data_IF_953513379506
#
_entry.id   IF_953513379506
#
_cell.length_a   1.000
_cell.length_b   1.000
_cell.length_c   1.000
_cell.angle_alpha   90.00
_cell.angle_beta   90.00
_cell.angle_gamma   90.00
#
_symmetry.space_group_name_H-M   'P 1'
#
loop_
_entity.id
_entity.type
_entity.pdbx_description
1 polymer ?
#
# COMPACT_ATOMS: atom_id res chain seq x y z
N UNK A 1 12.13 -8.48 15.45
CA UNK A 1 12.20 -6.96 14.73
C UNK A 1 13.36 -7.96 13.48
N UNK A 2 13.78 -7.34 12.32
CA UNK A 2 14.58 -7.55 11.04
C UNK A 2 14.96 -5.93 10.59
N UNK A 3 16.81 -6.42 10.70
CA UNK A 3 17.00 -5.44 10.07
C UNK A 3 17.96 -5.56 8.53
N UNK A 4 17.58 -4.29 7.94
CA UNK A 4 18.71 -4.50 6.81
C UNK A 4 19.10 -3.55 6.67
N UNK A 5 20.92 -2.99 6.11
CA UNK A 5 21.42 -2.34 5.80
C UNK A 5 22.34 -2.58 5.02
N UNK A 6 22.45 -1.34 4.25
CA UNK A 6 24.11 -1.19 2.96
C UNK A 6 24.92 0.44 3.26
N UNK A 7 25.42 0.96 2.16
CA UNK A 7 26.26 1.99 2.00
C UNK A 7 25.38 2.74 2.73
N UNK A 8 24.42 2.88 1.56
CA UNK A 8 23.34 4.28 1.55
C UNK A 8 21.81 4.11 2.34
N UNK A 9 21.32 2.99 3.32
CA UNK A 9 20.26 2.86 3.88
C UNK A 9 19.99 2.18 4.90
N UNK A 10 18.91 2.01 6.08
CA UNK A 10 18.97 1.17 7.12
C UNK A 10 17.67 1.48 7.25
N UNK A 11 17.46 -0.03 7.16
CA UNK A 11 16.02 -0.31 7.61
C UNK A 11 15.62 -1.07 8.19
N UNK A 12 14.60 -1.51 8.87
CA UNK A 12 13.78 -1.45 10.12
C UNK A 12 12.06 -2.48 9.75
N UNK A 13 12.13 -3.57 9.79
CA UNK A 13 10.71 -4.56 9.27
C UNK A 13 10.81 -5.49 10.82
N UNK A 14 9.29 -4.92 11.16
CA UNK A 14 8.84 -5.99 12.35
C UNK A 14 8.24 -7.27 11.67
N UNK A 15 8.30 -7.96 12.45
CA UNK A 15 7.99 -9.79 11.87
C UNK A 15 6.44 -9.55 12.10
N UNK A 16 5.55 -8.85 12.97
CA UNK A 16 4.54 -8.73 13.32
C UNK A 16 3.71 -7.46 12.01
N UNK A 17 3.18 -8.15 11.23
CA UNK A 17 2.55 -7.73 9.70
C UNK A 17 3.43 -7.85 8.56
N UNK A 18 4.72 -8.21 8.52
CA UNK A 18 5.99 -7.94 8.11
C UNK A 18 6.28 -6.41 7.88
N UNK A 19 5.81 -5.92 8.52
CA UNK A 19 5.56 -4.24 8.52
C UNK A 19 6.96 -3.44 8.39
N UNK A 20 7.00 -2.59 7.31
CA UNK A 20 8.35 -1.92 6.99
C UNK A 20 7.72 -0.96 8.45
N UNK A 21 9.02 -0.56 8.87
CA UNK A 21 8.62 0.41 10.13
C UNK A 21 9.88 1.95 10.02
N UNK A 22 10.84 1.45 9.64
CA UNK A 22 11.92 2.92 8.83
C UNK A 22 12.62 2.79 7.74
N UNK A 23 13.11 3.55 7.36
CA UNK A 23 13.89 3.92 6.02
C UNK A 23 14.56 5.17 6.39
N UNK A 24 16.00 4.52 7.15
CA UNK A 24 16.96 5.60 7.44
C UNK A 24 17.91 6.22 6.33
N UNK A 25 17.89 7.48 6.00
CA UNK A 25 19.64 7.51 5.11
C UNK A 25 20.49 7.73 5.52
N UNK A 26 21.56 7.37 5.43
CA UNK A 26 23.06 7.07 6.12
C UNK A 26 23.68 8.36 5.86
N UNK A 27 23.65 8.85 4.78
CA UNK A 27 24.67 10.26 4.51
C UNK A 27 24.27 11.46 5.96
N UNK A 28 22.94 11.56 6.17
CA UNK A 28 22.17 12.57 6.83
C UNK A 28 21.39 12.08 7.60
N UNK A 29 21.20 10.81 7.82
CA UNK A 29 20.52 10.18 9.29
C UNK A 29 18.83 10.73 9.01
N UNK A 30 18.32 11.33 7.64
CA UNK A 30 16.98 11.07 7.56
C UNK A 30 16.12 10.04 7.86
N UNK A 31 15.35 9.97 9.06
CA UNK A 31 13.76 8.74 8.69
C UNK A 31 13.00 9.35 7.32
N UNK A 32 12.32 8.45 6.57
CA UNK A 32 11.63 8.32 5.60
C UNK A 32 10.50 7.77 5.78
N UNK A 33 9.88 6.45 6.72
CA UNK A 33 8.49 6.09 7.27
C UNK A 33 8.05 6.88 8.43
N UNK A 34 7.03 6.67 7.87
CA UNK A 34 6.25 7.62 8.97
C UNK A 34 6.25 7.09 10.55
N UNK A 35 6.50 7.64 11.78
CA UNK A 35 6.73 7.18 13.08
C UNK A 35 5.35 6.68 13.61
N UNK A 36 4.46 6.26 13.31
CA UNK A 36 3.30 5.96 13.64
C UNK A 36 2.56 6.75 14.58
N UNK A 37 2.65 7.89 14.64
CA UNK A 37 2.16 8.44 15.93
C UNK A 37 0.77 8.74 16.25
N UNK A 38 0.23 8.38 17.32
CA UNK A 38 -1.09 7.28 17.17
C UNK A 38 -1.56 8.98 17.46
N UNK A 39 -1.40 10.36 17.79
CA UNK A 39 -2.48 11.24 17.32
C UNK A 39 -3.00 11.55 15.80
N UNK A 40 -2.31 11.55 14.65
CA UNK A 40 -2.49 11.15 13.35
C UNK A 40 -3.05 9.74 12.95
N UNK A 41 -1.84 8.58 13.05
CA UNK A 41 -2.15 7.48 12.51
C UNK A 41 -1.55 6.14 13.05
N UNK A 42 -1.34 5.22 13.98
CA UNK A 42 -0.70 4.38 14.54
C UNK A 42 -0.68 3.29 13.89
N UNK A 43 0.18 3.56 12.54
CA UNK A 43 0.59 2.43 11.67
C UNK A 43 1.60 2.85 11.04
N UNK A 44 2.30 1.82 10.57
CA UNK A 44 3.71 2.67 9.63
C UNK A 44 3.16 2.71 8.38
N UNK A 45 3.57 1.16 7.68
CA UNK A 45 3.10 0.62 6.59
C UNK A 45 2.51 -0.60 6.44
N UNK A 46 1.34 -0.51 6.55
CA UNK A 46 0.61 -2.27 6.78
C UNK A 46 0.50 -3.12 5.78
N UNK A 47 0.80 -4.42 5.50
CA UNK A 47 0.51 -5.06 4.69
C UNK A 47 -1.24 -4.82 4.07
N UNK A 48 -1.75 -5.59 3.10
CA UNK A 48 -3.06 -5.49 2.39
C UNK A 48 -2.91 -7.03 1.82
N UNK A 49 -3.85 -7.73 2.54
CA UNK A 49 -4.16 -9.03 2.66
C UNK A 49 -4.89 -9.64 3.15
N UNK A 50 -5.82 -10.62 2.67
CA UNK A 50 -6.30 -10.94 0.83
C UNK A 50 -7.21 -9.82 0.61
N UNK A 51 -7.23 -8.75 1.44
CA UNK A 51 -8.42 -7.57 0.75
C UNK A 51 -7.73 -6.90 0.93
N UNK A 52 -8.15 -5.68 -0.47
CA UNK A 52 -7.86 -4.24 -0.28
C UNK A 52 -9.09 -3.33 -0.56
N UNK A 53 -8.87 -2.60 1.04
CA UNK A 53 -10.12 -1.44 1.69
C UNK A 53 -11.26 -2.49 2.04
N UNK A 54 -11.88 -1.87 2.21
CA UNK A 54 -13.47 -2.58 2.61
C UNK A 54 -14.34 -2.98 1.49
N UNK A 55 -15.04 -4.28 2.45
CA UNK A 55 -16.42 -5.07 1.61
C UNK A 55 -17.61 -4.40 2.25
N UNK A 56 -18.40 -4.67 1.11
CA UNK A 56 -19.89 -4.34 1.83
C UNK A 56 -20.25 -5.29 2.88
N UNK A 57 -20.76 -4.66 4.05
CA UNK A 57 -20.87 -5.22 5.19
C UNK A 57 -20.06 -6.25 6.29
N UNK A 58 -18.45 -6.06 5.50
CA UNK A 58 -17.68 -6.76 5.71
C UNK A 58 -17.81 -8.23 5.76
N UNK A 59 -18.14 -8.12 4.56
CA UNK A 59 -18.58 -9.71 3.93
C UNK A 59 -18.32 -10.20 2.34
N UNK A 60 -17.49 -11.09 2.02
CA UNK A 60 -17.76 -11.92 0.52
C UNK A 60 -18.39 -12.66 0.57
N UNK A 61 -19.18 -13.74 -0.51
CA UNK A 61 -19.26 -14.77 -1.17
C UNK A 61 -18.82 -15.34 -1.78
N UNK A 62 -18.30 -16.69 -1.81
CA UNK A 62 -17.78 -17.70 -2.43
C UNK A 62 -18.24 -18.94 -2.57
N UNK A 63 -18.53 -19.77 -3.62
CA UNK A 63 -19.24 -21.15 -4.08
C UNK A 63 -20.49 -20.95 -2.61
N UNK A 64 -21.17 -19.88 -3.30
CA UNK A 64 -22.75 -19.75 -2.59
C UNK A 64 -22.01 -19.14 -1.19
N UNK A 65 -21.13 -19.25 -0.44
CA UNK A 65 -21.15 -19.43 1.38
C UNK A 65 -20.40 -18.05 1.88
N UNK A 66 -20.88 -17.39 2.43
CA UNK A 66 -20.74 -16.25 3.24
C UNK A 66 -19.35 -16.28 3.86
N UNK A 67 -18.48 -15.19 3.88
CA UNK A 67 -17.43 -15.74 4.74
C UNK A 67 -17.25 -13.76 5.30
N UNK A 68 -16.83 -14.09 6.70
CA UNK A 68 -16.93 -12.78 6.91
C UNK A 68 -15.43 -12.23 7.02
N UNK A 69 -14.51 -10.83 6.79
CA UNK A 69 -13.68 -10.37 6.29
C UNK A 69 -13.41 -8.92 7.54
N UNK A 70 -12.09 -8.62 7.73
CA UNK A 70 -11.85 -7.20 8.39
C UNK A 70 -11.53 -6.41 7.11
N UNK A 71 -11.42 -5.42 7.28
CA UNK A 71 -10.77 -3.92 6.89
C UNK A 71 -8.96 -4.42 6.02
N UNK A 72 -8.73 -4.25 5.03
CA UNK A 72 -7.44 -4.81 4.48
C UNK A 72 -6.85 -6.19 4.80
N UNK A 73 -8.27 -7.24 5.20
CA UNK A 73 -7.70 -8.50 5.41
C UNK A 73 -6.96 -8.59 7.24
N UNK A 74 -6.10 -9.64 6.95
CA UNK A 74 -5.58 -10.31 8.26
C UNK A 74 -4.44 -9.78 8.21
N UNK A 75 -3.13 -9.90 7.17
CA UNK A 75 -2.40 -9.89 7.04
C UNK A 75 -1.31 -9.01 7.90
N UNK A 76 -1.47 -8.14 8.04
CA UNK A 76 -1.28 -7.15 9.13
C UNK A 76 -1.20 -7.44 10.43
N UNK A 77 -2.44 -7.95 11.04
CA UNK A 77 -2.60 -8.15 12.51
C UNK A 77 -2.16 -9.82 12.47
N UNK A 78 -0.85 -10.37 11.80
CA UNK A 78 -0.47 -11.79 12.24
C UNK A 78 0.91 -11.40 12.20
N UNK A 79 1.38 -12.60 12.68
CA UNK A 79 3.45 -12.62 13.12
C UNK A 79 3.88 -13.64 11.79
N UNK A 80 4.76 -13.17 11.28
CA UNK A 80 5.49 -14.10 10.14
C UNK A 80 6.72 -14.65 10.21
N UNK A 81 6.75 -15.46 9.82
CA UNK A 81 7.88 -16.65 9.87
C UNK A 81 9.29 -15.76 8.98
N UNK A 82 10.61 -15.13 9.58
CA UNK A 82 11.70 -15.71 8.68
C UNK A 82 11.95 -16.74 8.58
N UNK A 83 12.07 -16.59 6.91
CA UNK A 83 12.33 -17.94 6.55
C UNK A 83 13.97 -17.77 5.52
N UNK A 84 14.12 -16.77 5.30
CA UNK A 84 15.43 -16.07 4.60
C UNK A 84 15.83 -14.61 5.93
N UNK A 85 16.86 -14.48 5.90
CA UNK A 85 17.66 -13.19 6.39
C UNK A 85 19.26 -13.08 5.48
N UNK A 86 19.67 -11.76 5.47
CA UNK A 86 20.86 -11.54 5.69
C UNK A 86 21.20 -9.97 5.83
N UNK A 87 22.17 -9.41 5.58
CA UNK A 87 22.26 -7.90 5.89
C UNK A 87 21.29 -7.28 4.52
N UNK A 88 21.43 -7.14 3.68
CA UNK A 88 20.64 -6.72 2.76
C UNK A 88 19.24 -7.12 2.19
N UNK A 89 18.96 -8.20 2.31
CA UNK A 89 17.75 -9.25 2.21
C UNK A 89 16.87 -9.83 3.17
N UNK A 90 15.65 -9.84 3.57
CA UNK A 90 15.00 -10.60 4.17
C UNK A 90 13.46 -11.07 3.63
N UNK A 91 13.37 -12.42 3.40
CA UNK A 91 12.00 -13.16 3.30
C UNK A 91 11.45 -13.11 4.86
N UNK A 92 10.00 -12.87 4.48
CA UNK A 92 9.07 -13.27 5.63
C UNK A 92 7.54 -13.77 4.99
N UNK A 93 7.52 -15.01 5.79
CA UNK A 93 6.37 -15.52 5.42
C UNK A 93 5.22 -16.47 6.41
N UNK A 94 3.61 -15.68 5.89
CA UNK A 94 2.80 -16.49 6.31
C UNK A 94 1.64 -17.60 5.75
N UNK A 95 1.66 -18.65 6.44
CA UNK A 95 0.54 -19.62 6.03
C UNK A 95 -0.81 -19.69 6.65
N UNK A 96 -1.73 -19.90 5.58
CA UNK A 96 -3.05 -20.24 5.88
C UNK A 96 -2.87 -21.33 7.35
N UNK A 97 -4.02 -21.18 8.68
CA UNK A 97 -4.16 -21.84 9.43
C UNK A 97 -5.24 -21.92 10.00
N UNK A 98 -6.04 -22.22 11.10
CA UNK A 98 -7.21 -22.34 11.06
C UNK A 98 -8.40 -20.54 11.49
N UNK A 99 -7.62 -19.96 11.61
CA UNK A 99 -8.15 -18.64 11.80
C UNK A 99 -8.55 -17.85 10.53
N UNK A 100 -7.41 -17.96 9.98
CA UNK A 100 -7.24 -17.14 8.56
C UNK A 100 -8.44 -17.77 7.32
N UNK A 101 -8.73 -19.76 7.72
CA UNK A 101 -9.49 -20.29 7.31
C UNK A 101 -10.80 -20.09 7.34
N UNK A 102 -11.20 -19.59 8.41
CA UNK A 102 -12.18 -18.95 8.73
C UNK A 102 -12.98 -17.74 8.18
N UNK A 103 -12.35 -17.14 7.57
CA UNK A 103 -12.74 -16.24 6.55
C UNK A 103 -12.07 -15.71 5.69
N UNK A 104 -11.36 -16.46 5.45
CA UNK A 104 -10.73 -16.87 3.55
C UNK A 104 -10.40 -18.27 3.23
N UNK A 105 -11.18 -19.01 2.88
CA UNK A 105 -11.51 -20.58 2.90
C UNK A 105 -10.33 -20.89 2.05
N UNK A 106 -8.84 -20.65 1.93
CA UNK A 106 -7.74 -20.88 0.96
C UNK A 106 -6.31 -21.45 1.54
N UNK A 107 -5.90 -22.49 1.41
CA UNK A 107 -4.61 -22.60 2.03
C UNK A 107 -3.52 -22.24 0.73
N UNK A 108 -2.81 -21.48 1.65
CA UNK A 108 -1.91 -20.05 0.76
C UNK A 108 -0.83 -20.03 1.44
N UNK A 109 0.40 -19.74 0.94
CA UNK A 109 1.60 -19.15 1.66
C UNK A 109 1.83 -18.11 0.61
N UNK A 110 1.97 -16.84 1.80
CA UNK A 110 2.35 -15.39 1.22
C UNK A 110 3.87 -15.01 1.94
N UNK A 111 4.67 -14.63 1.07
CA UNK A 111 5.71 -14.32 1.33
C UNK A 111 6.40 -12.78 1.08
N UNK A 112 6.68 -11.97 2.11
CA UNK A 112 7.27 -10.80 1.54
C UNK A 112 8.81 -10.42 1.78
N UNK A 113 9.22 -10.03 0.76
CA UNK A 113 10.81 -9.80 0.23
C UNK A 113 10.88 -8.40 0.11
N UNK A 114 11.86 -7.95 1.18
CA UNK A 114 12.27 -6.95 1.40
C UNK A 114 13.86 -6.94 0.72
N UNK A 115 14.07 -6.32 0.08
CA UNK A 115 15.49 -6.44 -0.38
C UNK A 115 16.14 -4.68 -0.82
N UNK A 116 17.58 -4.40 -0.65
CA UNK A 116 18.38 -3.11 -0.78
C UNK A 116 19.06 -3.38 -2.07
N UNK A 117 18.96 -2.85 -3.03
CA UNK A 117 20.09 -2.15 -3.66
C UNK A 117 20.28 -0.81 -4.26
N UNK A 118 21.54 -0.57 -3.36
CA UNK A 118 21.68 1.27 -3.61
C UNK A 118 21.17 1.86 -2.52
N UNK A 119 20.63 2.83 -3.17
CA UNK A 119 18.96 3.41 -2.54
C UNK A 119 18.26 3.38 -2.71
N UNK A 120 17.77 1.73 -3.24
CA UNK A 120 16.24 1.24 -3.17
C UNK A 120 16.07 0.54 -2.57
N UNK A 121 15.09 0.32 -1.50
CA UNK A 121 14.07 -0.74 -1.58
C UNK A 121 12.85 -1.57 -1.86
N UNK A 122 13.27 -2.68 -2.75
CA UNK A 122 12.42 -3.45 -3.33
C UNK A 122 11.42 -4.22 -2.03
N UNK A 123 10.03 -3.99 -2.04
CA UNK A 123 9.53 -5.14 -1.61
C UNK A 123 8.37 -5.84 -2.36
N UNK A 124 8.71 -7.41 -2.38
CA UNK A 124 7.68 -8.14 -3.27
C UNK A 124 7.03 -9.05 -2.22
N UNK A 125 5.78 -9.02 -3.54
CA UNK A 125 4.57 -9.69 -2.59
C UNK A 125 4.66 -11.00 -3.21
N UNK A 126 4.49 -12.56 -2.85
CA UNK A 126 5.09 -13.15 -2.96
C UNK A 126 3.25 -14.28 -2.99
N UNK A 127 3.02 -14.63 -3.79
CA UNK A 127 1.54 -15.03 -3.25
C UNK A 127 1.39 -16.64 -3.72
N UNK A 128 1.75 -17.82 -2.96
CA UNK A 128 1.57 -19.02 -3.66
C UNK A 128 0.23 -19.59 -3.02
N UNK A 129 -0.97 -20.49 -4.23
CA UNK A 129 -1.93 -21.15 -3.67
C UNK A 129 -1.78 -22.55 -3.58
N UNK A 130 -1.58 -23.26 -2.15
CA UNK A 130 -1.53 -24.17 -1.45
C UNK A 130 -2.82 -24.71 -1.83
N UNK A 131 -3.83 -24.63 -1.83
CA UNK A 131 -5.17 -25.30 -2.42
C UNK A 131 -4.89 -26.19 -3.61
N UNK A 132 -6.14 -27.04 -3.77
CA UNK A 132 -6.01 -27.83 -5.43
C UNK A 132 -6.99 -27.09 -6.12
N UNK A 133 -7.68 -25.87 -5.96
CA UNK A 133 -8.55 -25.20 -6.41
C UNK A 133 -8.04 -23.83 -7.07
N UNK A 134 -8.65 -22.99 -7.43
CA UNK A 134 -8.14 -21.57 -7.88
C UNK A 134 -8.27 -20.67 -7.41
N UNK A 135 -7.36 -19.67 -6.29
CA UNK A 135 -7.48 -18.88 -5.35
C UNK A 135 -7.83 -17.41 -5.72
N UNK A 136 -8.31 -16.56 -5.50
CA UNK A 136 -8.74 -15.02 -5.55
C UNK A 136 -8.33 -14.38 -4.80
N UNK A 137 -7.27 -13.99 -5.04
CA UNK A 137 -6.72 -12.46 -3.68
C UNK A 137 -6.30 -11.40 -4.29
N UNK A 138 -6.16 -10.28 -3.47
CA UNK A 138 -5.67 -8.98 -3.49
C UNK A 138 -4.58 -8.78 -2.81
N UNK A 139 -3.63 -7.94 -2.83
CA UNK A 139 -2.33 -7.92 -2.18
C UNK A 139 -2.20 -5.94 -2.33
N UNK A 140 -1.52 -5.30 -1.48
CA UNK A 140 -1.49 -4.15 -2.06
C UNK A 140 -0.35 -3.30 -0.25
N UNK A 141 0.88 -2.51 -0.70
CA UNK A 141 0.44 -1.58 -0.05
C UNK A 141 0.44 -0.53 0.93
N UNK A 142 0.63 0.13 2.15
CA UNK A 142 0.06 1.27 2.45
C UNK A 142 1.17 1.96 3.18
N UNK A 143 2.00 2.35 2.48
CA UNK A 143 3.32 3.09 2.93
C UNK A 143 3.42 4.00 3.76
N UNK A 144 3.76 4.69 4.38
CA UNK A 144 3.40 6.10 4.74
C UNK A 144 4.78 6.66 4.86
N UNK A 145 5.16 7.58 4.58
CA UNK A 145 6.14 8.45 4.29
C UNK A 145 5.50 9.88 4.88
N UNK A 146 7.03 10.44 5.74
CA UNK A 146 6.83 11.30 6.56
C UNK A 146 7.44 12.83 5.78
N UNK A 147 6.24 13.85 5.94
CA UNK A 147 6.91 15.24 6.11
C UNK A 147 7.32 15.91 6.95
N UNK A 148 8.39 16.19 6.40
CA UNK A 148 9.45 17.20 7.68
C UNK A 148 8.70 18.69 7.78
N UNK A 149 8.27 19.07 9.05
CA UNK A 149 7.72 20.56 8.75
C UNK A 149 9.02 21.50 9.87
N UNK A 150 10.28 21.07 9.76
CA UNK A 150 10.99 21.83 10.59
C UNK A 150 12.06 23.25 9.38
N UNK A 151 11.50 22.62 8.03
CA UNK A 151 12.47 23.59 7.25
C UNK A 151 11.41 24.03 5.65
N UNK A 152 9.87 23.09 5.92
CA UNK A 152 9.32 23.46 5.23
C UNK A 152 7.81 23.53 5.15
N UNK A 153 6.71 23.92 4.87
CA UNK A 153 5.86 24.01 4.62
C UNK A 153 4.77 22.80 4.03
N UNK A 154 3.48 22.62 4.32
CA UNK A 154 2.95 21.46 4.08
C UNK A 154 2.53 21.69 2.23
N UNK A 155 2.48 22.80 2.28
CA UNK A 155 2.09 23.90 0.81
C UNK A 155 3.33 23.51 -0.43
N UNK A 156 5.08 23.29 0.34
CA UNK A 156 6.25 23.10 -0.44
C UNK A 156 6.15 21.63 -1.01
N UNK A 157 5.36 20.38 -0.58
CA UNK A 157 5.40 18.79 -0.98
C UNK A 157 4.13 18.77 -1.57
N UNK A 158 4.77 18.49 -2.83
CA UNK A 158 4.63 17.71 -4.10
C UNK A 158 4.20 15.98 -4.11
N UNK A 159 3.45 15.89 -5.11
CA UNK A 159 3.24 14.80 -5.64
C UNK A 159 3.61 14.54 -7.02
N UNK A 160 4.33 14.15 -7.57
CA UNK A 160 4.79 14.32 -8.95
C UNK A 160 3.94 12.85 -9.87
N UNK A 161 3.41 12.93 -10.92
CA UNK A 161 3.25 11.71 -11.77
C UNK A 161 3.54 12.44 -13.12
N UNK A 162 4.37 11.21 -14.13
CA UNK A 162 4.72 11.04 -15.19
C UNK A 162 3.73 10.83 -16.48
N UNK A 163 3.77 12.10 -17.34
CA UNK A 163 3.14 11.78 -18.84
C UNK A 163 1.21 12.32 -18.33
N UNK A 164 1.12 12.99 -17.17
CA UNK A 164 -0.33 13.31 -17.03
C UNK A 164 -0.36 14.51 -16.21
N UNK A 165 -0.98 16.02 -17.26
CA UNK A 165 -2.37 17.11 -16.21
C UNK A 165 -2.85 16.80 -15.47
N UNK A 166 -3.17 15.61 -15.45
CA UNK A 166 -5.16 15.69 -14.75
C UNK A 166 -5.03 14.46 -13.99
N UNK A 167 -5.10 14.15 -13.14
CA UNK A 167 -5.56 12.83 -12.25
C UNK A 167 -7.34 12.49 -12.50
N UNK A 168 -7.19 11.08 -13.04
CA UNK A 168 -9.17 10.96 -13.33
C UNK A 168 -8.87 9.76 -11.89
N UNK A 169 -9.38 10.50 -10.59
CA UNK A 169 -9.81 10.00 -9.57
C UNK A 169 -10.99 9.10 -9.34
N UNK A 170 -11.31 7.87 -8.91
CA UNK A 170 -12.58 7.25 -8.61
C UNK A 170 -13.48 7.88 -7.91
N UNK A 171 -14.45 8.28 -7.86
CA UNK A 171 -15.49 8.28 -6.72
C UNK A 171 -16.21 7.55 -5.85
N UNK A 172 -15.58 8.06 -4.85
CA UNK A 172 -15.97 7.00 -3.57
C UNK A 172 -17.68 7.60 -3.00
N UNK A 173 -18.88 6.58 -2.53
CA UNK A 173 -19.38 6.88 -1.51
C UNK A 173 -19.09 7.28 -0.13
N UNK A 174 -19.73 7.83 0.51
CA UNK A 174 -19.36 8.00 1.96
C UNK A 174 -19.04 6.42 2.59
N UNK A 175 -18.97 5.89 2.42
CA UNK A 175 -18.46 4.79 3.35
C UNK A 175 -17.25 3.78 2.29
N UNK A 176 -17.02 4.99 1.36
CA UNK A 176 -15.69 4.53 0.95
C UNK A 176 -15.94 3.28 -0.30
N UNK A 177 -16.94 2.79 -0.60
CA UNK A 177 -17.27 1.71 -2.04
C UNK A 177 -17.56 3.30 -3.22
N UNK A 178 -16.28 2.12 -4.06
CA UNK A 178 -16.26 2.65 -5.33
C UNK A 178 -17.61 2.78 -6.23
N UNK A 179 -17.39 4.14 -6.98
CA UNK A 179 -18.78 4.73 -7.75
C UNK A 179 -18.11 3.96 -9.34
N UNK A 180 -18.91 4.39 -10.38
CA UNK A 180 -18.25 4.40 -11.78
C UNK A 180 -17.89 5.34 -12.55
N UNK A 181 -18.04 6.13 -11.36
CA UNK A 181 -17.24 7.53 -12.18
C UNK A 181 -16.22 8.01 -11.46
N UNK A 182 -15.85 9.18 -12.39
CA UNK A 182 -14.22 9.51 -11.73
C UNK A 182 -14.43 11.34 -12.24
N UNK A 183 -13.74 11.78 -11.16
CA UNK A 183 -13.76 12.86 -11.13
C UNK A 183 -12.18 13.92 -11.38
N UNK A 184 -11.92 14.75 -12.33
CA UNK A 184 -10.68 15.52 -12.58
C UNK A 184 -9.71 16.36 -11.70
N UNK A 185 -8.54 15.83 -11.15
CA UNK A 185 -8.14 16.95 -10.36
C UNK A 185 -7.02 16.98 -10.97
N UNK A 186 -6.96 18.68 -11.04
CA UNK A 186 -6.01 19.06 -12.18
C UNK A 186 -4.25 19.10 -11.38
N UNK A 187 -3.55 19.22 -12.66
CA UNK A 187 -1.83 18.73 -12.00
C UNK A 187 -1.39 19.78 -12.64
N UNK A 188 -0.21 20.51 -11.61
CA UNK A 188 0.81 21.66 -12.18
C UNK A 188 2.05 21.44 -12.52
N UNK A 189 1.99 21.08 -13.86
CA UNK A 189 3.35 20.59 -14.55
C UNK A 189 3.79 19.11 -14.21
N UNK A 190 2.73 18.08 -13.80
CA UNK A 190 2.49 17.26 -13.79
C UNK A 190 2.85 16.97 -12.06
N UNK A 191 2.61 17.68 -11.04
CA UNK A 191 2.61 17.65 -9.78
C UNK A 191 1.08 18.13 -9.45
N UNK A 192 0.58 17.65 -8.13
CA UNK A 192 -0.24 17.42 -7.08
C UNK A 192 0.48 18.50 -5.79
N UNK A 193 0.28 19.70 -5.63
CA UNK A 193 0.96 20.42 -4.53
C UNK A 193 -0.24 20.03 -3.26
N UNK A 194 -0.04 19.76 -2.49
CA UNK A 194 -0.60 19.40 -0.65
C UNK A 194 -0.73 20.47 -0.14
N UNK A 195 -2.16 19.88 0.46
CA UNK A 195 -2.91 21.40 1.53
C UNK A 195 -3.52 20.66 2.19
N UNK A 196 -3.90 21.16 3.22
CA UNK A 196 -5.07 20.56 4.49
C UNK A 196 -6.25 19.94 3.89
N UNK A 197 -6.71 20.77 2.34
CA UNK A 197 -7.53 20.51 1.68
C UNK A 197 -7.34 19.29 0.78
N UNK A 198 -6.66 18.40 0.28
CA UNK A 198 -5.72 17.56 -0.40
C UNK A 198 -6.93 16.46 -0.27
N UNK A 199 -7.34 16.18 1.16
CA UNK A 199 -8.29 14.65 1.04
C UNK A 199 -9.26 15.14 1.82
N UNK A 200 -9.97 16.47 1.74
CA UNK A 200 -10.90 16.34 3.00
C UNK A 200 -12.35 16.50 2.07
N UNK A 201 -12.36 16.32 0.86
CA UNK A 201 -13.40 15.32 0.22
C UNK A 201 -13.57 14.13 0.02
N UNK A 202 -12.14 13.70 -0.92
CA UNK A 202 -11.63 12.22 -1.30
C UNK A 202 -10.59 11.95 0.10
N UNK A 203 -11.20 11.25 1.15
CA UNK A 203 -10.37 10.74 1.87
C UNK A 203 -9.15 9.99 1.91
N UNK A 204 -9.39 9.43 0.45
CA UNK A 204 -8.24 8.70 -0.33
C UNK A 204 -8.24 8.91 -1.58
N UNK A 205 -7.54 9.36 -2.67
CA UNK A 205 -7.32 9.33 -4.19
C UNK A 205 -6.88 8.25 -4.83
N UNK A 206 -7.78 7.90 -5.17
CA UNK A 206 -7.60 6.36 -5.95
C UNK A 206 -7.63 6.06 -7.46
N UNK A 207 -6.61 5.51 -7.99
CA UNK A 207 -6.21 5.93 -8.98
C UNK A 207 -6.21 4.57 -10.15
N UNK A 208 -6.88 4.68 -11.52
CA UNK A 208 -7.05 3.50 -12.01
C UNK A 208 -6.01 3.57 -13.72
N UNK A 209 -5.83 4.70 -13.53
CA UNK A 209 -5.28 5.11 -14.93
C UNK A 209 -4.19 5.89 -15.34
N UNK A 210 -2.95 6.05 -14.56
CA UNK A 210 -1.53 6.43 -14.45
C UNK A 210 -0.89 5.89 -15.79
N UNK A 211 -0.80 6.91 -16.63
CA UNK A 211 0.18 5.89 -17.89
C UNK A 211 1.63 6.10 -17.46
N UNK A 212 2.13 6.44 -16.21
CA UNK A 212 3.54 5.54 -15.67
C UNK A 212 3.08 5.07 -14.35
N UNK A 213 3.77 4.25 -14.16
CA UNK A 213 2.91 3.44 -12.73
C UNK A 213 4.22 3.69 -11.75
N UNK A 214 4.58 5.70 -11.54
CA UNK A 214 5.21 5.73 -10.84
C UNK A 214 4.78 7.21 -10.14
N UNK A 215 5.38 7.31 -8.51
CA UNK A 215 4.90 8.28 -8.27
C UNK A 215 6.22 8.93 -7.17
N UNK A 216 6.68 10.51 -7.26
CA UNK A 216 7.33 11.01 -6.37
C UNK A 216 6.86 11.50 -5.44
N UNK A 217 7.14 11.64 -4.23
CA UNK A 217 6.94 12.74 -3.10
C UNK A 217 8.05 13.23 -3.08
N UNK A 218 7.94 14.77 -3.20
CA UNK A 218 9.27 15.63 -3.45
C UNK A 218 8.64 16.92 -2.75
N UNK A 219 9.84 17.77 -1.99
CA UNK A 219 9.35 19.22 -1.55
C UNK A 219 10.24 20.33 -2.36
N UNK A 220 9.29 21.38 -2.53
CA UNK A 220 10.68 22.84 -3.24
C UNK A 220 11.37 22.95 -1.83
N UNK A 221 11.34 22.76 -0.72
CA UNK A 221 12.20 23.64 0.39
C UNK A 221 13.22 22.84 0.37
N UNK A 222 13.54 21.47 0.04
CA UNK A 222 14.35 20.45 0.36
C UNK A 222 15.09 19.70 -1.10
N UNK A 223 16.00 18.89 -1.17
CA UNK A 223 16.11 18.17 -2.29
C UNK A 223 15.65 16.75 -2.17
N UNK A 224 15.29 16.35 -0.72
CA UNK A 224 14.79 14.81 -0.28
C UNK A 224 13.45 14.31 -1.63
N UNK A 225 13.70 13.27 -1.73
CA UNK A 225 12.69 12.46 -2.53
C UNK A 225 12.24 11.06 -2.01
N UNK A 226 11.33 10.86 -2.03
CA UNK A 226 10.88 9.05 -2.31
C UNK A 226 10.49 9.09 -3.24
N UNK A 227 10.59 8.27 -4.02
CA UNK A 227 10.81 8.14 -5.54
C UNK A 227 9.73 6.04 -5.64
N UNK A 228 8.21 5.99 -6.11
CA UNK A 228 7.89 4.98 -6.11
C UNK A 228 7.58 4.22 -7.36
N UNK A 229 8.42 3.44 -7.48
CA UNK A 229 7.93 2.51 -8.88
C UNK A 229 7.70 1.14 -8.98
N UNK A 230 6.23 0.95 -9.72
CA UNK A 230 4.93 -0.27 -8.99
C UNK A 230 4.69 -0.91 -10.74
N UNK A 231 5.94 -1.17 -11.71
CA UNK A 231 5.37 -1.03 -12.86
C UNK A 231 4.57 -2.95 -13.20
N UNK A 232 4.23 -3.51 -12.03
CA UNK A 232 3.10 -4.75 -12.53
C UNK A 232 2.14 -4.80 -11.64
N UNK A 233 1.60 -3.26 -10.93
CA UNK A 233 0.73 -3.28 -10.17
C UNK A 233 -0.51 -2.28 -11.17
N UNK A 234 -1.63 -2.31 -10.81
CA UNK A 234 -2.34 -1.47 -11.78
C UNK A 234 -2.55 0.04 -11.27
N UNK A 235 -3.39 -0.44 -9.63
CA UNK A 235 -3.47 1.08 -9.12
C UNK A 235 -2.97 1.27 -8.30
N UNK A 236 -3.29 2.65 -7.92
CA UNK A 236 -2.65 3.25 -6.66
C UNK A 236 -3.68 4.31 -6.25
N UNK A 237 -3.36 3.92 -4.79
CA UNK A 237 -3.84 5.34 -3.82
C UNK A 237 -2.59 6.01 -3.04
N UNK A 238 -3.60 7.28 -3.05
CA UNK A 238 -2.61 8.38 -2.12
C UNK A 238 -3.64 8.62 -0.57
N UNK A 239 -3.20 8.76 0.46
CA UNK A 239 -4.22 9.30 1.67
C UNK A 239 -2.94 9.75 2.46
N UNK A 240 -4.04 10.10 3.43
CA UNK A 240 -3.40 11.05 4.48
C UNK A 240 -4.62 11.44 5.56
N UNK A 241 -4.68 10.96 6.27
CA UNK A 241 -6.17 10.86 7.52
C UNK A 241 -6.41 12.74 7.35
N UNK A 242 -7.49 13.42 6.84
CA UNK A 242 -7.68 14.53 7.22
C UNK A 242 -8.19 14.98 8.42
N UNK A 243 -7.59 15.92 9.06
CA UNK A 243 -7.68 16.79 10.41
C UNK A 243 -7.92 18.42 9.93
N UNK A 244 -8.94 18.68 10.35
CA UNK A 244 -9.39 19.94 9.62
C UNK A 244 -8.55 21.04 10.72
N UNK A 245 -8.26 20.90 11.95
CA UNK A 245 -7.44 21.89 12.61
C UNK A 245 -5.65 21.55 12.98
N UNK A 246 -5.07 20.99 11.98
CA UNK A 246 -3.57 20.45 11.91
C UNK A 246 -3.47 20.16 10.87
N UNK A 247 -2.40 20.06 9.93
CA UNK A 247 -1.40 19.66 9.24
C UNK A 247 -0.97 18.17 9.39
N UNK A 248 -1.21 17.25 8.71
CA UNK A 248 -1.02 15.75 8.67
C UNK A 248 0.84 15.49 7.93
N UNK A 249 1.78 15.17 9.47
CA UNK A 249 3.49 15.28 8.44
C UNK A 249 3.60 13.86 8.17
N UNK A 250 2.59 13.02 7.25
CA UNK A 250 2.68 11.83 6.78
C UNK A 250 1.76 12.34 5.85
N UNK A 251 2.53 11.21 4.17
CA UNK A 251 1.11 10.72 3.25
C UNK A 251 1.25 9.20 3.01
N UNK A 252 0.35 8.47 2.55
CA UNK A 252 0.28 6.97 2.31
C UNK A 252 0.34 7.19 0.86
N UNK A 253 1.24 5.97 0.29
CA UNK A 253 2.06 5.93 -0.90
C UNK A 253 1.49 4.20 -1.40
N UNK A 254 0.48 4.03 -1.87
CA UNK A 254 -0.32 2.87 -1.78
C UNK A 254 -0.35 2.07 -3.15
N UNK A 255 0.62 1.25 -3.43
CA UNK A 255 0.49 0.45 -4.77
C UNK A 255 -0.64 -0.69 -4.68
N UNK A 256 -1.10 -0.68 -5.51
CA UNK A 256 -2.66 -2.05 -5.09
C UNK A 256 -2.82 -2.86 -6.00
N UNK A 257 -2.96 -4.08 -6.31
CA UNK A 257 -3.07 -4.82 -6.84
C UNK A 257 -4.41 -4.84 -7.58
N UNK A 258 -5.55 -4.43 -6.56
CA UNK A 258 -6.90 -4.43 -6.89
C UNK A 258 -7.45 -3.08 -6.81
N UNK A 259 -9.35 -2.40 -6.62
CA UNK A 259 -9.48 -1.44 -5.84
C UNK A 259 -10.41 -1.87 -4.93
N UNK A 260 -11.01 -1.38 -3.98
CA UNK A 260 -12.11 -1.86 -2.97
C UNK A 260 -13.00 -2.25 -2.83
N UNK A 261 -14.53 -2.49 -2.49
CA UNK A 261 -15.29 -2.80 -2.81
C UNK A 261 -16.40 -1.70 -3.08
N UNK A 262 -17.23 -1.72 -4.04
CA UNK A 262 -17.78 -0.88 -5.10
C UNK A 262 -19.58 -1.49 -4.76
N UNK A 263 -20.31 0.03 -4.78
CA UNK A 263 -21.34 0.05 -4.54
C UNK A 263 -22.19 -0.49 -5.29
N UNK A 264 -21.99 -0.75 -6.68
CA UNK A 264 -22.58 -1.55 -8.05
C UNK A 264 -22.93 -3.10 -8.30
N UNK A 265 -21.52 -3.73 -8.06
CA UNK A 265 -21.37 -4.60 -7.17
C UNK A 265 -22.04 -5.80 -6.50
N UNK A 266 -22.55 -7.08 -6.64
CA UNK A 266 -22.79 -8.08 -5.45
C UNK A 266 -21.23 -8.08 -4.62
N UNK A 267 -21.33 -9.35 -3.98
CA UNK A 267 -20.86 -9.86 -2.70
C UNK A 267 -19.73 -10.94 -3.36
N UNK A 268 -19.37 -11.41 -4.57
CA UNK A 268 -19.32 -12.80 -5.16
C UNK A 268 -17.75 -11.97 -5.37
N UNK A 269 -16.65 -12.65 -4.44
CA UNK A 269 -15.32 -12.30 -4.75
C UNK A 269 -15.25 -12.42 -6.03
N UNK A 270 -15.24 -13.69 -6.90
CA UNK A 270 -14.84 -14.17 -8.30
C UNK A 270 -15.29 -12.86 -9.64
N UNK A 271 -16.17 -11.77 -8.89
CA UNK A 271 -16.93 -10.63 -9.82
C UNK A 271 -16.60 -9.71 -9.33
N UNK A 272 -15.29 -9.65 -8.13
CA UNK A 272 -14.74 -8.24 -7.67
C UNK A 272 -13.84 -7.74 -8.65
N UNK A 273 -14.07 -6.10 -9.18
CA UNK A 273 -13.36 -5.40 -10.01
C UNK A 273 -11.67 -5.93 -9.98
N UNK A 274 -10.89 -6.52 -10.67
CA UNK A 274 -9.27 -6.24 -10.63
C UNK A 274 -9.09 -7.75 -9.63
N UNK A 275 -9.89 -8.23 -9.27
CA UNK A 275 -9.65 -9.24 -8.29
C UNK A 275 -8.46 -10.59 -8.91
N UNK A 276 -7.29 -10.98 -8.42
CA UNK A 276 -6.31 -11.45 -9.06
C UNK A 276 -6.69 -12.82 -8.58
N UNK A 277 -6.30 -14.26 -9.49
CA UNK A 277 -6.37 -15.07 -9.63
C UNK A 277 -4.47 -16.27 -8.94
N UNK A 278 -4.82 -17.22 -8.78
CA UNK A 278 -3.76 -17.47 -8.42
C UNK A 278 -4.14 -19.30 -8.85
N UNK A 279 -4.05 -20.21 -9.95
CA UNK A 279 -4.59 -21.43 -10.28
C UNK A 279 -3.47 -22.44 -8.87
N UNK A 280 -3.80 -23.37 -8.77
CA UNK A 280 -3.82 -24.37 -8.03
C UNK A 280 -2.03 -25.05 -8.23
N UNK A 281 -1.25 -24.60 -7.00
CA UNK A 281 0.28 -25.12 -7.16
C UNK A 281 1.09 -24.10 -7.53
N UNK A 282 0.53 -22.97 -7.97
CA UNK A 282 1.02 -21.39 -8.74
C UNK A 282 1.76 -20.77 -7.66
N UNK A 283 2.27 -19.78 -8.12
CA UNK A 283 2.88 -18.43 -7.48
C UNK A 283 2.16 -17.34 -8.61
N UNK A 284 2.10 -15.78 -8.07
CA UNK A 284 2.53 -14.64 -8.43
C UNK A 284 3.46 -13.88 -7.77
N UNK A 285 4.12 -13.25 -8.21
CA UNK A 285 4.92 -12.06 -7.40
C UNK A 285 4.60 -10.90 -8.29
N UNK A 286 3.97 -9.68 -6.98
CA UNK A 286 3.90 -8.36 -7.34
C UNK A 286 4.93 -7.53 -6.82
N UNK A 287 5.58 -6.64 -7.16
CA UNK A 287 6.52 -5.94 -7.00
C UNK A 287 6.51 -4.28 -6.89
N UNK A 288 6.76 -3.73 -5.67
CA UNK A 288 7.21 -2.40 -6.28
C UNK A 288 8.54 -1.78 -5.73
N UNK A 289 9.06 -0.89 -5.90
CA UNK A 289 10.29 -0.05 -5.04
C UNK A 289 10.31 1.44 -4.77
N UNK A 290 10.78 1.56 -3.54
CA UNK A 290 10.96 2.74 -3.18
C UNK A 290 12.87 3.63 -3.11
N UNK A 291 12.57 4.25 -3.86
CA UNK A 291 14.22 4.89 -4.15
C UNK A 291 14.17 6.25 -3.04
N UNK A 292 15.31 5.97 -2.13
CA UNK A 292 15.04 7.41 -1.29
C UNK A 292 16.73 8.18 -1.67
N UNK A 293 16.04 9.66 -2.62
CA UNK A 293 16.73 10.89 -2.99
C UNK A 293 17.15 12.01 -1.83
#
# INVERSE_FOLDING_TARGET
>A
MQFLENEFLRVSINEFGAELTSIVRRSDQSEYVWNADPAFWGKHAPLLFPIIGRLKDQEYTLDGTTYEITRHGFARDKEFTVVQASDTCVELSLSADAYTKAMYPYDFTFTIRYSLDGKTLKKEHIVQNDSNHTMYYEVGGHDAYMLSFDDAALSDYYLEFEGIDVLDVIDCDADVMLMQSHHAVPLKDGRLYLSRETFSKDNTLMLDRLPVHRCTLGCLSHSRKVIMEFPEIDYFAVWSPYKPDCDVPFICLEPWSTLPDCAYLGKELEKKVGIRTVAAGRSETLSFRVTIE
#
